data_IF_433816025177
#
_entry.id   IF_433816025177
#
_cell.length_a   1.000
_cell.length_b   1.000
_cell.length_c   1.000
_cell.angle_alpha   90.00
_cell.angle_beta   90.00
_cell.angle_gamma   90.00
#
_symmetry.space_group_name_H-M   'P 1'
#
loop_
_entity.id
_entity.type
_entity.pdbx_description
1 polymer ?
#
# COMPACT_ATOMS: atom_id res chain seq x y z
N UNK A 1 -25.86 25.46 -9.61
CA UNK A 1 -24.21 24.70 -10.34
C UNK A 1 -24.69 24.30 -11.70
N UNK A 2 -23.81 25.22 -12.66
CA UNK A 2 -24.01 25.08 -14.10
C UNK A 2 -23.97 22.77 -13.89
N UNK A 3 -25.18 22.77 -15.01
CA UNK A 3 -25.31 21.24 -15.10
C UNK A 3 -24.59 20.57 -16.28
N UNK A 4 -22.87 21.04 -16.35
CA UNK A 4 -22.44 20.17 -17.47
C UNK A 4 -22.24 18.93 -17.19
N UNK A 5 -21.46 17.94 -18.52
CA UNK A 5 -21.43 16.34 -18.05
C UNK A 5 -20.03 16.49 -17.39
N UNK A 6 -19.13 17.53 -17.35
CA UNK A 6 -18.02 17.41 -16.80
C UNK A 6 -18.46 17.36 -14.97
N UNK A 7 -19.21 17.89 -14.74
CA UNK A 7 -19.34 18.11 -13.49
C UNK A 7 -20.47 16.94 -12.95
N UNK A 8 -21.22 16.99 -13.62
CA UNK A 8 -22.00 15.18 -13.51
C UNK A 8 -20.77 14.20 -13.18
N UNK A 9 -20.07 14.10 -14.22
CA UNK A 9 -18.48 12.74 -14.19
C UNK A 9 -18.14 12.78 -13.04
N UNK A 10 -17.71 13.86 -12.66
CA UNK A 10 -16.40 14.61 -11.15
C UNK A 10 -17.56 13.62 -10.39
N UNK A 11 -18.58 13.76 -9.95
CA UNK A 11 -19.59 13.55 -8.84
C UNK A 11 -19.63 11.85 -8.77
N UNK A 12 -19.84 11.19 -9.95
CA UNK A 12 -20.25 9.80 -10.12
C UNK A 12 -18.10 9.39 -10.28
N UNK A 13 -17.33 9.51 -10.89
CA UNK A 13 -16.02 9.40 -10.34
C UNK A 13 -15.52 9.18 -9.13
N UNK A 14 -16.07 10.10 -8.46
CA UNK A 14 -15.84 10.43 -6.83
C UNK A 14 -16.47 9.56 -6.06
N UNK A 15 -17.30 9.11 -6.22
CA UNK A 15 -18.40 8.08 -5.65
C UNK A 15 -17.87 6.74 -5.82
N UNK A 16 -17.43 6.74 -7.59
CA UNK A 16 -17.40 4.93 -7.43
C UNK A 16 -16.06 4.81 -6.84
N UNK A 17 -14.68 5.76 -7.19
CA UNK A 17 -13.74 5.25 -6.49
C UNK A 17 -13.38 5.16 -5.36
N UNK A 18 -14.11 6.14 -4.16
CA UNK A 18 -14.40 6.52 -2.96
C UNK A 18 -15.10 5.11 -2.13
N UNK A 19 -16.31 4.46 -3.31
CA UNK A 19 -16.34 3.55 -2.82
C UNK A 19 -16.02 2.27 -2.54
N UNK A 20 -14.68 1.98 -3.61
CA UNK A 20 -14.66 0.49 -3.91
C UNK A 20 -13.27 0.84 -2.98
N UNK A 21 -12.90 1.83 -2.56
CA UNK A 21 -11.76 1.96 -1.29
C UNK A 21 -12.60 1.16 -0.18
N UNK A 22 -13.85 1.55 -0.14
CA UNK A 22 -14.52 0.82 1.28
C UNK A 22 -14.67 -0.30 0.90
N UNK A 23 -15.26 -0.63 0.00
CA UNK A 23 -15.33 -2.15 -0.41
C UNK A 23 -14.12 -3.12 -0.09
N UNK A 24 -13.17 -2.72 -0.90
CA UNK A 24 -11.92 -3.79 -0.92
C UNK A 24 -11.24 -3.76 0.51
N UNK A 25 -11.33 -2.53 1.53
CA UNK A 25 -11.10 -2.36 2.83
C UNK A 25 -11.66 -3.36 3.87
N UNK A 26 -13.64 -3.36 3.68
CA UNK A 26 -14.29 -4.23 4.27
C UNK A 26 -13.87 -5.91 3.59
N UNK A 27 -13.22 -6.26 2.77
CA UNK A 27 -12.89 -7.37 2.07
C UNK A 27 -11.89 -7.46 2.86
N UNK A 28 -10.97 -6.54 2.86
CA UNK A 28 -9.91 -7.06 4.02
C UNK A 28 -9.51 -7.22 5.60
N UNK A 29 -10.49 -7.04 5.72
CA UNK A 29 -10.74 -6.97 7.14
C UNK A 29 -11.89 -7.94 7.54
N UNK A 30 -12.20 -8.42 6.41
CA UNK A 30 -13.12 -10.20 6.91
C UNK A 30 -12.49 -10.80 6.24
N UNK A 31 -11.31 -11.27 5.19
CA UNK A 31 -10.07 -12.42 4.73
C UNK A 31 -9.00 -12.21 6.13
N UNK A 32 -8.60 -11.12 6.36
CA UNK A 32 -7.71 -10.67 7.37
C UNK A 32 -8.02 -10.25 8.85
N UNK A 33 -8.90 -11.02 9.38
CA UNK A 33 -9.85 -10.95 10.72
C UNK A 33 -8.51 -10.61 11.74
N UNK A 34 -7.89 -11.90 11.92
CA UNK A 34 -6.86 -12.25 12.79
C UNK A 34 -5.64 -11.20 12.89
N UNK A 35 -5.24 -10.92 12.01
CA UNK A 35 -3.91 -9.96 11.49
C UNK A 35 -4.61 -8.46 11.55
N UNK A 36 -5.75 -7.92 11.45
CA UNK A 36 -6.43 -6.94 11.47
C UNK A 36 -6.74 -6.54 13.29
N UNK A 37 -7.45 -7.68 14.02
CA UNK A 37 -7.29 -7.43 15.20
C UNK A 37 -6.28 -7.62 16.15
N UNK A 38 -5.17 -7.86 15.68
CA UNK A 38 -4.02 -8.18 16.32
C UNK A 38 -3.06 -6.72 16.42
N UNK A 39 -3.57 -6.14 15.07
CA UNK A 39 -2.91 -4.67 15.11
C UNK A 39 -4.19 -3.89 15.56
N UNK A 40 -4.78 -3.92 16.12
CA UNK A 40 -5.62 -3.23 17.08
C UNK A 40 -5.41 -3.63 18.19
N UNK A 41 -4.90 -4.57 18.79
CA UNK A 41 -4.70 -4.93 19.99
C UNK A 41 -3.19 -4.32 20.31
N UNK A 42 -2.55 -3.92 19.41
CA UNK A 42 -1.03 -3.59 19.53
C UNK A 42 -1.06 -2.11 19.59
N UNK A 43 -1.98 -1.20 18.85
CA UNK A 43 -2.47 -0.12 18.77
C UNK A 43 -2.12 0.90 20.26
N UNK A 44 -1.64 2.09 19.95
CA UNK A 44 -1.73 3.00 21.64
C UNK A 44 -3.12 3.30 22.14
N UNK A 45 -3.97 3.13 21.03
CA UNK A 45 -5.45 3.53 21.90
C UNK A 45 -6.59 2.18 21.69
N UNK A 46 -5.66 1.35 21.48
CA UNK A 46 -6.79 -0.17 21.57
C UNK A 46 -7.44 -0.29 22.75
N UNK A 47 -6.84 0.26 24.13
CA UNK A 47 -7.91 0.68 25.19
C UNK A 47 -9.85 1.15 24.76
N UNK A 48 -9.41 2.13 24.16
CA UNK A 48 -10.58 3.19 23.64
C UNK A 48 -11.87 1.83 23.06
N UNK A 49 -11.52 1.12 22.64
CA UNK A 49 -11.97 0.07 21.22
C UNK A 49 -12.19 -1.33 22.37
N UNK A 50 -11.82 -1.81 23.11
CA UNK A 50 -11.64 -2.90 24.11
C UNK A 50 -13.14 -3.00 24.70
N UNK A 51 -13.13 -1.70 25.51
CA UNK A 51 -14.21 -1.57 25.95
C UNK A 51 -16.12 -1.40 25.15
N UNK A 52 -16.01 -1.73 24.17
CA UNK A 52 -16.91 -1.60 23.38
C UNK A 52 -17.20 -2.96 23.03
N UNK A 53 -16.15 -3.57 22.52
CA UNK A 53 -16.39 -5.11 22.08
C UNK A 53 -15.12 -5.59 21.88
N UNK A 54 -14.84 -7.10 21.78
CA UNK A 54 -13.94 -7.62 21.85
C UNK A 54 -12.91 -7.31 20.13
N UNK A 55 -11.52 -7.57 20.20
CA UNK A 55 -11.23 -6.68 18.78
C UNK A 55 -11.84 -7.48 17.32
N UNK A 56 -11.52 -8.82 17.24
CA UNK A 56 -12.16 -9.26 16.28
C UNK A 56 -13.42 -9.57 15.77
N UNK A 57 -14.52 -8.83 16.51
CA UNK A 57 -15.93 -8.56 16.55
C UNK A 57 -16.05 -7.09 16.13
N UNK A 58 -15.06 -6.55 16.69
CA UNK A 58 -15.12 -4.83 15.73
C UNK A 58 -14.59 -4.65 14.58
N UNK A 59 -13.34 -5.86 14.02
CA UNK A 59 -13.01 -6.07 12.90
C UNK A 59 -14.18 -6.68 12.00
N UNK A 60 -14.69 -7.67 12.25
CA UNK A 60 -15.80 -8.25 11.58
C UNK A 60 -17.09 -7.32 11.51
N UNK A 61 -17.56 -6.54 12.25
CA UNK A 61 -19.01 -5.39 12.34
C UNK A 61 -18.01 -4.21 10.96
N UNK A 62 -16.92 -3.87 11.67
CA UNK A 62 -16.82 -2.92 10.73
C UNK A 62 -16.17 -3.04 8.97
N UNK A 63 -15.76 -4.51 8.98
CA UNK A 63 -15.71 -5.34 7.87
C UNK A 63 -17.01 -5.40 6.90
N UNK A 64 -18.34 -5.99 7.80
CA UNK A 64 -19.52 -5.82 7.26
C UNK A 64 -20.11 -4.51 6.54
N UNK A 65 -20.20 -3.75 7.95
CA UNK A 65 -20.24 -2.10 7.55
C UNK A 65 -19.73 -1.61 6.39
N UNK A 66 -18.42 -1.78 6.46
CA UNK A 66 -17.69 -1.07 4.87
C UNK A 66 -17.83 -1.34 3.81
N UNK A 67 -18.41 -2.80 3.25
CA UNK A 67 -18.87 -3.52 2.72
C UNK A 67 -20.27 -3.17 2.33
N UNK A 68 -21.20 -2.63 2.97
CA UNK A 68 -22.75 -2.27 2.64
C UNK A 68 -22.71 -0.79 2.92
N UNK A 69 -22.16 -0.31 3.40
CA UNK A 69 -21.94 0.99 3.22
C UNK A 69 -21.31 1.96 1.92
N UNK A 70 -20.29 0.75 1.87
CA UNK A 70 -19.57 1.24 0.37
C UNK A 70 -20.30 0.76 -0.85
N UNK A 71 -21.31 -0.57 -0.70
CA UNK A 71 -22.34 -1.04 -1.86
C UNK A 71 -23.38 0.55 -1.88
N UNK A 72 -23.80 0.37 -0.87
CA UNK A 72 -25.03 1.45 -1.13
C UNK A 72 -24.66 2.90 -1.26
N UNK A 73 -23.00 3.85 -1.54
CA UNK A 73 -22.84 4.41 -1.86
C UNK A 73 -22.06 4.45 -3.01
N UNK A 74 -21.41 3.00 -3.82
CA UNK A 74 -21.61 3.07 -5.40
C UNK A 74 -22.80 3.29 -6.26
N UNK A 75 -23.80 2.33 -5.49
CA UNK A 75 -25.20 2.19 -6.08
C UNK A 75 -25.80 3.98 -6.36
N UNK A 76 -25.18 4.69 -4.80
CA UNK A 76 -26.04 6.00 -4.83
C UNK A 76 -27.33 5.75 -4.41
N UNK A 77 -27.53 4.86 -3.76
CA UNK A 77 -28.72 4.11 -2.75
C UNK A 77 -28.31 4.86 -1.57
N UNK A 78 -29.85 5.35 -0.91
CA UNK A 78 -29.41 6.00 0.43
C UNK A 78 -28.34 6.88 1.19
N UNK A 79 -27.63 7.73 0.09
CA UNK A 79 -25.92 7.83 -0.54
C UNK A 79 -25.65 8.87 0.89
N UNK A 80 -26.33 10.07 1.28
CA UNK A 80 -26.23 10.29 3.08
C UNK A 80 -26.35 9.56 3.90
N UNK A 81 -26.84 8.84 3.91
CA UNK A 81 -26.71 7.26 5.30
C UNK A 81 -25.92 6.65 5.31
N UNK A 82 -25.37 6.08 4.24
CA UNK A 82 -24.30 5.56 3.85
C UNK A 82 -22.78 6.07 3.70
N UNK A 83 -23.31 6.89 3.45
CA UNK A 83 -21.59 8.05 3.96
C UNK A 83 -21.39 8.67 5.42
N UNK A 84 -22.65 8.70 5.75
CA UNK A 84 -22.54 9.09 7.25
C UNK A 84 -22.64 7.70 7.99
N UNK A 85 -23.03 6.19 7.79
CA UNK A 85 -22.48 5.02 8.25
C UNK A 85 -20.89 4.98 8.42
N UNK A 86 -20.37 4.98 6.56
CA UNK A 86 -19.05 4.64 6.61
C UNK A 86 -18.15 5.63 7.07
N UNK A 87 -18.32 7.28 7.55
CA UNK A 87 -17.89 8.35 8.23
C UNK A 87 -18.01 8.02 9.80
N UNK A 88 -18.85 7.01 10.43
CA UNK A 88 -19.05 6.86 11.69
C UNK A 88 -18.17 5.45 12.04
N UNK A 89 -18.09 4.65 11.57
CA UNK A 89 -17.27 3.60 11.02
C UNK A 89 -15.57 3.76 10.64
N UNK A 90 -15.08 4.80 10.19
CA UNK A 90 -13.55 5.37 9.74
C UNK A 90 -13.13 6.32 11.15
N UNK A 91 -14.45 6.84 11.67
CA UNK A 91 -13.29 7.82 12.97
C UNK A 91 -12.56 6.85 13.53
N UNK A 92 -13.49 6.13 14.88
CA UNK A 92 -12.86 4.87 15.63
C UNK A 92 -11.66 4.20 15.23
N UNK A 93 -11.67 3.94 13.71
CA UNK A 93 -10.53 3.03 13.19
C UNK A 93 -9.44 3.96 13.05
N UNK A 94 -9.91 5.29 12.71
CA UNK A 94 -8.47 6.42 12.64
C UNK A 94 -7.84 6.39 13.84
N UNK A 95 -8.69 7.17 14.72
CA UNK A 95 -8.13 7.00 16.56
C UNK A 95 -7.68 5.97 17.05
N UNK A 96 -8.39 4.82 16.66
CA UNK A 96 -7.69 3.76 17.66
C UNK A 96 -6.08 3.27 17.08
N UNK A 97 -6.06 3.06 15.35
CA UNK A 97 -4.83 2.26 14.85
C UNK A 97 -3.85 3.18 14.37
N UNK A 98 -4.40 4.34 13.90
CA UNK A 98 -3.71 5.36 12.63
C UNK A 98 -2.96 6.56 13.24
N UNK A 99 -3.30 6.84 14.30
CA UNK A 99 -3.09 7.71 15.46
C UNK A 99 -2.09 7.24 16.51
N UNK A 100 -0.65 7.73 15.69
CA UNK A 100 0.07 7.01 16.09
C UNK A 100 1.26 6.15 15.17
N UNK A 101 0.31 5.39 14.18
CA UNK A 101 1.64 4.67 13.72
C UNK A 101 2.67 5.16 13.13
N UNK A 102 3.23 4.41 12.69
CA UNK A 102 4.60 4.74 12.19
C UNK A 102 4.62 5.30 10.52
N UNK A 103 5.09 6.64 10.71
CA UNK A 103 4.68 6.80 9.12
C UNK A 103 3.36 7.75 8.88
N UNK A 104 3.27 9.02 8.33
CA UNK A 104 1.73 9.90 8.45
C UNK A 104 0.71 9.26 7.22
N UNK A 105 1.10 8.52 6.07
CA UNK A 105 0.65 8.54 4.73
C UNK A 105 -0.63 7.53 5.17
N UNK A 106 -0.89 6.38 5.86
CA UNK A 106 -2.14 5.89 6.04
C UNK A 106 -3.64 6.88 7.06
N UNK A 107 -2.67 7.60 8.08
CA UNK A 107 -3.54 8.61 8.07
C UNK A 107 -3.97 9.73 7.73
N UNK A 108 -3.21 10.39 6.48
CA UNK A 108 -3.95 11.85 5.74
C UNK A 108 -4.90 10.41 5.07
N UNK A 109 -4.94 9.47 4.36
CA UNK A 109 -5.89 8.58 3.34
C UNK A 109 -7.12 8.79 3.99
N UNK A 110 -7.19 8.27 5.03
CA UNK A 110 -8.51 8.52 6.33
C UNK A 110 -8.80 10.13 6.07
N UNK A 111 -7.99 11.23 6.35
CA UNK A 111 -8.36 12.08 6.27
C UNK A 111 -9.26 12.73 5.31
N UNK A 112 -8.24 12.60 3.68
CA UNK A 112 -9.30 12.96 2.16
C UNK A 112 -10.73 11.60 2.01
N UNK A 113 -10.15 10.27 2.80
CA UNK A 113 -11.96 9.78 3.08
C UNK A 113 -12.70 10.59 3.62
N UNK A 114 -12.29 11.06 4.51
CA UNK A 114 -12.99 12.03 5.89
C UNK A 114 -13.80 13.10 4.63
N UNK A 115 -13.15 13.67 4.13
CA UNK A 115 -13.59 14.62 3.18
C UNK A 115 -14.65 14.59 1.96
N UNK A 116 -14.24 13.30 1.17
CA UNK A 116 -15.22 12.75 0.16
C UNK A 116 -16.50 12.37 0.99
N UNK A 117 -16.36 11.69 2.42
CA UNK A 117 -17.55 10.93 3.09
C UNK A 117 -18.37 12.13 3.39
N UNK A 118 -18.15 13.54 4.38
CA UNK A 118 -18.61 14.75 4.54
C UNK A 118 -19.26 15.08 2.79
N UNK A 119 -18.59 15.30 1.93
CA UNK A 119 -18.71 15.83 0.34
C UNK A 119 -20.41 15.02 0.19
N UNK A 120 -20.69 13.60 0.01
CA UNK A 120 -21.49 13.15 -0.37
C UNK A 120 -22.78 13.17 0.98
N UNK A 121 -22.73 13.42 2.40
CA UNK A 121 -23.61 13.56 3.60
C UNK A 121 -23.73 14.91 2.93
N UNK A 122 -23.25 16.51 2.65
CA UNK A 122 -24.00 17.43 2.13
C UNK A 122 -24.77 17.15 0.89
N UNK A 123 -23.68 16.59 -0.10
CA UNK A 123 -24.69 16.83 -1.83
C UNK A 123 -25.54 15.24 -1.74
N UNK A 124 -25.30 14.46 -1.41
CA UNK A 124 -26.18 13.31 -2.16
C UNK A 124 -25.42 12.47 -3.09
N UNK A 125 -26.13 11.98 -3.52
CA UNK A 125 -25.46 10.95 -4.97
C UNK A 125 -25.56 12.54 -6.07
N UNK A 126 -26.51 13.31 -5.92
CA UNK A 126 -26.73 14.22 -7.54
C UNK A 126 -26.83 13.61 -8.52
N UNK A 127 -25.92 13.02 -9.38
CA UNK A 127 -26.18 12.28 -10.43
C UNK A 127 -26.30 11.07 -10.74
N UNK A 128 -26.88 10.36 -11.34
CA UNK A 128 -26.78 8.86 -11.70
C UNK A 128 -26.64 7.80 -10.37
N UNK A 129 -27.31 8.26 -9.31
CA UNK A 129 -27.97 7.22 -8.34
C UNK A 129 -29.38 6.40 -8.37
N UNK A 130 -29.67 5.53 -7.62
CA UNK A 130 -30.57 4.71 -7.52
C UNK A 130 -31.71 5.97 -6.99
N UNK A 131 -31.05 7.07 -5.57
CA UNK A 131 -32.13 7.62 -4.82
C UNK A 131 -32.83 8.82 -6.14
N UNK A 132 -32.01 8.90 -7.11
CA UNK A 132 -32.98 9.63 -8.22
C UNK A 132 -34.22 8.52 -8.43
N UNK A 133 -34.33 7.57 -8.41
CA UNK A 133 -34.64 6.58 -9.28
C UNK A 133 -36.32 6.26 -8.34
N UNK A 134 -35.87 6.62 -7.06
CA UNK A 134 -36.64 6.51 -5.64
C UNK A 134 -37.33 7.57 -5.61
N UNK A 135 -36.95 9.03 -5.82
CA UNK A 135 -37.60 10.56 -5.42
C UNK A 135 -38.24 10.55 -6.94
N UNK A 136 -38.14 10.12 -8.11
CA UNK A 136 -38.74 10.16 -9.31
C UNK A 136 -39.94 9.87 -9.08
N UNK A 137 -40.33 8.66 -8.30
CA UNK A 137 -41.39 7.55 -8.57
C UNK A 137 -42.21 8.29 -7.05
N UNK A 138 -41.94 8.94 -6.50
CA UNK A 138 -43.07 9.80 -4.78
C UNK A 138 -43.41 10.90 -5.94
N UNK A 139 -42.50 11.92 -6.84
CA UNK A 139 -42.69 12.81 -7.74
C UNK A 139 -44.13 12.59 -8.87
N UNK A 140 -43.77 11.53 -9.58
CA UNK A 140 -44.56 10.62 -10.37
C UNK A 140 -45.78 10.37 -10.02
N UNK A 141 -45.72 9.62 -8.67
CA UNK A 141 -46.82 9.39 -7.98
C UNK A 141 -48.10 10.51 -8.11
N UNK A 142 -47.55 11.36 -8.05
CA UNK A 142 -48.43 13.10 -7.53
C UNK A 142 -48.67 13.51 -9.23
N UNK A 143 -47.81 13.26 -9.73
CA UNK A 143 -48.28 13.88 -11.68
C UNK A 143 -48.59 12.43 -12.91
N UNK A 144 -48.59 11.25 -12.16
CA UNK A 144 -49.39 9.82 -13.36
C UNK A 144 -51.00 10.00 -13.27
N UNK A 145 -51.52 10.82 -12.72
CA UNK A 145 -52.49 11.35 -13.07
C UNK A 145 -52.83 12.18 -14.11
N UNK A 146 -51.84 12.48 -14.54
CA UNK A 146 -52.16 13.35 -16.59
C UNK A 146 -50.59 12.69 -16.63
N UNK A 147 -51.27 12.14 -18.08
CA UNK A 147 -49.77 12.06 -19.04
C UNK A 147 -49.77 10.37 -19.40
N UNK A 148 -50.43 9.39 -20.22
CA UNK A 148 -49.97 8.33 -20.64
C UNK A 148 -49.01 8.49 -21.67
N UNK A 149 -48.30 7.36 -22.24
CA UNK A 149 -47.33 7.15 -23.38
C UNK A 149 -45.53 7.03 -23.06
N UNK A 150 -45.20 6.35 -23.40
CA UNK A 150 -43.46 6.91 -24.09
C UNK A 150 -43.03 5.83 -23.35
N UNK A 151 -42.77 4.90 -24.47
CA UNK A 151 -41.83 3.58 -23.61
C UNK A 151 -40.34 3.71 -24.27
N UNK A 152 -39.79 2.81 -23.34
CA UNK A 152 -38.69 2.09 -23.68
C UNK A 152 -37.31 2.97 -23.63
N UNK A 153 -36.38 3.67 -23.11
CA UNK A 153 -35.13 3.23 -22.99
C UNK A 153 -34.18 2.83 -21.96
N UNK A 154 -34.21 1.45 -21.77
CA UNK A 154 -33.30 0.58 -20.32
C UNK A 154 -32.30 0.35 -21.40
N UNK A 155 -30.94 -0.01 -20.78
CA UNK A 155 -29.94 -0.36 -21.74
C UNK A 155 -29.25 0.10 -22.20
N UNK A 156 -28.08 -0.03 -21.46
CA UNK A 156 -26.46 -0.28 -21.50
C UNK A 156 -25.58 0.92 -21.19
N UNK A 157 -24.60 -0.10 -20.09
CA UNK A 157 -23.31 0.42 -20.02
C UNK A 157 -22.60 -0.61 -19.04
N UNK A 158 -23.17 -1.71 -19.19
CA UNK A 158 -21.93 -2.97 -18.78
C UNK A 158 -21.55 -2.90 -20.13
N UNK A 159 -19.77 -2.81 -19.42
CA UNK A 159 -19.11 -2.46 -20.96
C UNK A 159 -17.91 -1.84 -20.76
N UNK A 160 -16.75 -1.82 -19.30
CA UNK A 160 -15.64 -1.97 -19.37
C UNK A 160 -15.15 -2.86 -17.90
N UNK A 161 -15.93 -4.14 -17.63
CA UNK A 161 -15.05 -4.96 -16.82
C UNK A 161 -14.10 -5.57 -17.21
N UNK A 162 -12.49 -5.38 -18.30
CA UNK A 162 -11.55 -6.53 -18.65
C UNK A 162 -10.79 -4.75 -19.22
N UNK A 163 -9.82 -4.02 -18.31
CA UNK A 163 -8.26 -4.00 -18.23
C UNK A 163 -8.21 -3.41 -17.97
N UNK A 164 -6.83 -3.87 -16.37
CA UNK A 164 -6.47 -3.17 -16.08
C UNK A 164 -5.34 -4.14 -14.58
N UNK A 165 -5.28 -5.46 -14.99
CA UNK A 165 -4.02 -6.21 -14.50
C UNK A 165 -2.88 -5.92 -15.10
N UNK A 166 -1.78 -5.29 -14.55
CA UNK A 166 -0.51 -5.21 -14.75
C UNK A 166 0.44 -4.32 -13.55
N UNK A 167 1.03 -4.08 -13.08
CA UNK A 167 1.96 -3.31 -12.27
C UNK A 167 2.58 -2.40 -13.38
N UNK A 168 2.65 -1.20 -12.67
CA UNK A 168 3.22 0.05 -13.23
C UNK A 168 3.50 0.82 -12.01
N UNK A 169 5.02 0.82 -11.55
CA UNK A 169 5.74 1.44 -10.17
C UNK A 169 6.48 2.69 -11.69
N UNK A 170 5.87 3.64 -11.86
CA UNK A 170 6.81 4.82 -12.73
C UNK A 170 6.86 6.25 -11.60
N UNK A 171 8.19 6.20 -11.05
CA UNK A 171 8.83 7.05 -11.05
C UNK A 171 8.40 8.15 -12.19
N UNK A 172 8.06 9.40 -11.53
CA UNK A 172 8.16 10.64 -11.93
C UNK A 172 9.58 10.83 -11.95
N UNK A 173 9.96 11.63 -12.91
CA UNK A 173 11.32 12.20 -12.87
C UNK A 173 11.79 13.32 -11.85
N UNK A 174 12.90 13.32 -11.15
CA UNK A 174 13.53 14.58 -10.80
C UNK A 174 14.11 15.42 -12.03
N UNK A 175 14.09 16.51 -11.70
CA UNK A 175 14.64 17.48 -13.22
C UNK A 175 16.36 17.50 -12.75
N UNK A 176 17.02 17.47 -13.86
CA UNK A 176 18.27 17.71 -14.33
C UNK A 176 18.97 19.33 -14.16
N UNK A 177 19.59 19.74 -12.99
CA UNK A 177 20.45 20.67 -13.02
C UNK A 177 21.60 20.30 -13.49
N UNK A 178 22.67 20.93 -14.10
CA UNK A 178 24.09 20.86 -14.48
C UNK A 178 24.65 21.24 -13.53
N UNK A 179 25.01 20.42 -12.64
CA UNK A 179 26.07 21.07 -11.55
C UNK A 179 28.11 20.91 -12.44
N UNK A 180 28.54 22.03 -12.43
CA UNK A 180 29.79 22.17 -12.95
C UNK A 180 30.50 20.90 -12.33
N UNK A 181 31.40 20.74 -13.50
CA UNK A 181 32.60 19.75 -13.22
C UNK A 181 33.89 20.07 -12.02
N UNK A 182 34.08 19.67 -10.98
CA UNK A 182 34.87 19.53 -10.01
C UNK A 182 35.56 17.85 -10.41
N UNK A 183 36.74 18.01 -11.28
CA UNK A 183 37.45 16.62 -10.91
C UNK A 183 38.26 16.58 -10.28
N UNK A 184 37.81 15.78 -9.04
CA UNK A 184 38.75 15.20 -7.89
C UNK A 184 38.94 13.60 -8.00
N UNK A 185 39.90 13.19 -8.21
CA UNK A 185 40.93 12.23 -7.86
C UNK A 185 40.16 10.24 -8.02
N UNK A 186 41.02 9.71 -8.75
CA UNK A 186 40.80 8.44 -8.91
C UNK A 186 41.21 7.66 -7.93
N UNK A 187 39.49 7.47 -7.15
CA UNK A 187 39.91 5.97 -5.87
C UNK A 187 38.27 5.64 -6.19
N UNK A 188 38.27 4.60 -6.14
CA UNK A 188 36.65 3.13 -6.29
C UNK A 188 36.08 3.93 -5.36
N UNK A 189 35.17 3.27 -5.83
CA UNK A 189 33.44 3.88 -4.64
C UNK A 189 32.91 2.69 -3.92
N UNK A 190 32.79 2.76 -3.03
CA UNK A 190 32.16 1.55 -2.17
C UNK A 190 30.83 1.71 -2.10
N UNK A 191 29.86 0.37 -2.12
CA UNK A 191 28.31 0.43 -1.96
C UNK A 191 28.23 -0.24 -0.70
N UNK A 192 27.08 -0.36 -0.32
CA UNK A 192 26.58 -1.79 0.16
C UNK A 192 25.06 -1.31 0.39
N UNK A 193 23.92 -2.58 0.57
CA UNK A 193 22.69 -2.74 0.33
C UNK A 193 22.47 -3.44 1.29
N UNK A 194 21.38 -2.83 2.29
CA UNK A 194 20.40 -3.47 3.10
C UNK A 194 19.46 -4.71 2.44
N UNK A 195 19.27 -5.60 2.59
CA UNK A 195 18.03 -6.17 2.04
C UNK A 195 16.58 -6.95 3.08
N UNK A 196 15.32 -6.73 2.85
CA UNK A 196 14.61 -7.25 4.16
C UNK A 196 13.75 -8.21 3.88
N UNK A 197 13.66 -8.66 2.64
CA UNK A 197 13.04 -9.55 1.37
C UNK A 197 13.44 -10.45 0.58
N UNK A 198 13.40 -12.13 0.70
CA UNK A 198 14.39 -13.26 -0.07
C UNK A 198 14.64 -12.12 -1.54
N UNK A 199 13.32 -11.92 -2.27
CA UNK A 199 13.78 -11.29 -3.45
C UNK A 199 14.17 -10.01 -4.19
N UNK A 200 14.53 -9.54 -2.82
CA UNK A 200 15.59 -8.03 -3.43
C UNK A 200 16.74 -8.81 -3.15
N UNK A 201 17.51 -10.16 -2.88
CA UNK A 201 18.72 -10.90 -3.33
C UNK A 201 19.27 -10.21 -4.77
N UNK A 202 17.96 -10.81 -5.47
CA UNK A 202 18.55 -10.59 -7.10
C UNK A 202 18.17 -9.11 -7.50
N UNK A 203 17.75 -7.96 -7.08
CA UNK A 203 17.76 -6.98 -7.20
C UNK A 203 19.00 -6.38 -7.14
N UNK A 204 19.11 -6.50 -5.71
CA UNK A 204 20.99 -6.10 -5.28
C UNK A 204 22.25 -6.72 -6.26
N UNK A 205 21.80 -8.49 -6.52
CA UNK A 205 23.01 -9.07 -7.75
C UNK A 205 23.05 -8.39 -8.79
N UNK A 206 21.87 -8.06 -9.62
CA UNK A 206 21.90 -7.39 -10.53
C UNK A 206 22.53 -5.92 -10.79
N UNK A 207 22.30 -5.01 -9.48
CA UNK A 207 22.76 -3.80 -9.28
C UNK A 207 24.13 -3.98 -9.05
N UNK A 208 24.81 -5.17 -8.44
CA UNK A 208 26.62 -5.78 -8.67
C UNK A 208 26.89 -5.52 -9.81
N UNK A 209 26.23 -6.52 -10.71
CA UNK A 209 26.87 -6.99 -12.21
C UNK A 209 26.77 -5.28 -12.98
N UNK A 210 25.38 -4.39 -12.64
CA UNK A 210 25.95 -3.62 -13.36
C UNK A 210 26.83 -2.04 -12.95
N UNK A 211 26.91 -1.88 -11.38
CA UNK A 211 27.80 -0.96 -10.74
C UNK A 211 29.63 -1.34 -10.89
N UNK A 212 29.99 -1.54 -12.42
CA UNK A 212 31.05 -1.96 -12.24
C UNK A 212 32.21 -1.23 -12.32
N UNK A 213 33.47 -1.62 -12.04
CA UNK A 213 34.35 -0.53 -12.13
C UNK A 213 34.93 0.57 -12.95
N UNK A 214 34.45 0.21 -14.34
CA UNK A 214 34.53 0.13 -15.65
C UNK A 214 33.10 1.44 -15.77
N UNK A 215 32.10 0.92 -14.96
CA UNK A 215 30.27 1.76 -15.09
C UNK A 215 31.15 3.61 -14.50
N UNK A 216 30.14 4.49 -15.04
CA UNK A 216 30.10 5.83 -13.76
C UNK A 216 30.25 5.72 -12.55
N UNK A 217 29.69 4.50 -11.83
CA UNK A 217 30.08 4.05 -10.50
C UNK A 217 31.14 3.60 -9.69
N UNK A 218 32.03 3.23 -10.83
CA UNK A 218 33.48 3.05 -10.70
C UNK A 218 33.51 2.35 -8.77
N UNK A 219 32.94 1.32 -9.27
CA UNK A 219 32.96 0.45 -8.06
C UNK A 219 34.35 -0.72 -7.35
N UNK A 220 34.62 -0.37 -6.38
CA UNK A 220 35.84 -1.44 -5.64
C UNK A 220 34.76 -1.98 -5.13
N UNK A 221 34.20 -2.02 -4.33
CA UNK A 221 34.01 -2.77 -3.01
C UNK A 221 31.91 -2.65 -3.24
N UNK A 222 31.38 -3.79 -3.21
CA UNK A 222 29.62 -4.25 -2.93
C UNK A 222 29.13 -5.41 -1.45
N UNK A 223 28.96 -4.56 -0.85
CA UNK A 223 28.40 -5.28 0.26
C UNK A 223 27.11 -5.22 0.47
N UNK A 224 26.58 -6.53 0.48
CA UNK A 224 25.13 -6.97 1.02
C UNK A 224 24.53 -7.45 2.10
N UNK A 225 24.36 -6.90 2.60
CA UNK A 225 23.72 -6.51 4.25
C UNK A 225 21.95 -7.60 4.33
N UNK A 226 21.78 -8.73 4.71
CA UNK A 226 20.15 -9.02 4.76
C UNK A 226 19.63 -9.38 5.81
N UNK A 227 18.60 -8.37 6.75
CA UNK A 227 18.14 -8.26 7.39
C UNK A 227 16.45 -8.48 6.75
N UNK A 228 15.67 -8.98 8.69
CA UNK A 228 14.36 -9.14 8.11
C UNK A 228 14.41 -10.77 7.66
N UNK A 229 13.26 -11.20 7.17
CA UNK A 229 12.95 -12.33 5.97
C UNK A 229 14.07 -12.52 4.84
N UNK A 230 14.69 -11.58 4.79
CA UNK A 230 15.74 -11.85 3.35
C UNK A 230 16.97 -12.81 3.48
N UNK A 231 17.02 -13.19 5.27
CA UNK A 231 18.26 -14.12 5.35
C UNK A 231 17.71 -15.43 5.23
N UNK A 232 16.26 -15.82 4.86
CA UNK A 232 15.98 -17.11 4.30
C UNK A 232 16.76 -17.46 3.01
N UNK A 233 16.59 -16.73 2.07
CA UNK A 233 17.26 -16.44 1.30
C UNK A 233 18.39 -17.20 0.99
N UNK A 234 19.54 -16.89 2.28
CA UNK A 234 20.97 -17.66 2.54
C UNK A 234 20.76 -18.90 3.39
N UNK A 235 19.46 -19.73 3.25
CA UNK A 235 19.79 -21.20 3.42
C UNK A 235 19.71 -21.86 2.38
N UNK A 236 20.72 -23.15 3.09
CA UNK A 236 21.88 -24.55 1.77
C UNK A 236 19.79 -24.79 1.13
N UNK A 237 19.71 -24.94 0.30
CA UNK A 237 18.53 -25.19 -0.67
C UNK A 237 17.87 -24.22 -1.00
N UNK A 238 17.75 -23.10 -0.84
CA UNK A 238 16.51 -22.11 -1.07
C UNK A 238 16.83 -21.41 -2.37
N UNK A 239 15.12 -21.03 -2.62
CA UNK A 239 14.98 -21.00 -4.12
C UNK A 239 15.90 -19.94 -5.07
N UNK A 240 16.92 -19.33 -4.41
CA UNK A 240 17.53 -18.05 -4.36
C UNK A 240 19.28 -18.46 -4.88
N UNK A 241 19.47 -19.93 -4.84
CA UNK A 241 20.86 -20.14 -4.04
C UNK A 241 21.60 -19.81 -5.98
N UNK A 242 21.08 -19.92 -7.14
CA UNK A 242 21.70 -19.21 -8.45
C UNK A 242 21.35 -17.94 -8.17
N UNK A 243 20.89 -17.13 -7.88
CA UNK A 243 21.20 -15.34 -7.63
C UNK A 243 22.39 -15.14 -6.41
N UNK A 244 22.69 -15.80 -5.72
CA UNK A 244 23.32 -16.00 -4.66
C UNK A 244 25.33 -16.31 -5.47
N UNK A 245 25.38 -17.27 -6.51
CA UNK A 245 26.35 -17.65 -6.91
C UNK A 245 26.58 -16.76 -7.97
N UNK A 246 25.56 -16.29 -8.40
CA UNK A 246 26.22 -14.95 -9.58
C UNK A 246 26.47 -13.76 -8.85
N UNK A 247 25.91 -13.59 -7.91
CA UNK A 247 26.82 -12.73 -6.91
C UNK A 247 27.72 -12.48 -6.17
N UNK A 248 28.58 -13.78 -6.02
CA UNK A 248 30.00 -14.29 -5.53
C UNK A 248 30.35 -14.22 -6.97
N UNK A 249 30.11 -14.08 -8.10
CA UNK A 249 30.76 -14.22 -9.48
C UNK A 249 31.13 -12.77 -9.48
N UNK A 250 29.86 -11.94 -9.24
CA UNK A 250 30.26 -10.34 -9.37
C UNK A 250 30.74 -9.91 -8.29
N UNK A 251 31.62 -10.43 -7.21
CA UNK A 251 32.34 -9.96 -6.09
C UNK A 251 31.63 -9.66 -5.10
N UNK A 252 30.21 -9.77 -5.00
CA UNK A 252 29.15 -9.59 -3.31
C UNK A 252 30.06 -9.87 -2.43
N UNK A 253 30.36 -9.15 -1.22
CA UNK A 253 30.37 -9.38 0.05
C UNK A 253 29.01 -9.60 0.99
N UNK A 254 28.67 -10.93 1.12
CA UNK A 254 27.25 -11.45 1.92
C UNK A 254 27.61 -11.43 3.15
N UNK A 255 26.39 -10.63 4.24
CA UNK A 255 26.66 -10.82 5.61
C UNK A 255 25.02 -10.88 5.80
N UNK A 256 25.27 -11.79 6.99
CA UNK A 256 23.56 -12.03 7.44
C UNK A 256 23.32 -11.04 8.57
N UNK A 257 22.22 -11.08 9.32
CA UNK A 257 22.19 -10.35 10.77
C UNK A 257 21.24 -11.64 11.55
N UNK A 258 22.62 -11.53 12.43
CA UNK A 258 21.85 -12.59 13.45
C UNK A 258 21.17 -12.67 14.40
N UNK A 259 20.19 -10.90 15.00
CA UNK A 259 19.29 -10.95 15.19
C UNK A 259 17.74 -11.39 14.65
N UNK A 260 18.09 -11.38 13.05
CA UNK A 260 17.01 -11.60 12.27
C UNK A 260 17.20 -13.32 12.13
N UNK A 261 17.97 -13.91 11.93
CA UNK A 261 18.26 -15.53 12.39
C UNK A 261 17.75 -15.88 13.43
N UNK A 262 18.05 -15.43 14.85
CA UNK A 262 17.60 -15.48 16.13
C UNK A 262 15.56 -15.27 15.91
N UNK A 263 15.22 -14.00 15.56
CA UNK A 263 14.07 -13.70 15.05
C UNK A 263 12.84 -14.72 14.41
N UNK A 264 13.58 -15.43 13.18
CA UNK A 264 13.10 -16.36 12.33
C UNK A 264 13.36 -18.10 12.76
N UNK A 265 13.97 -18.07 13.71
CA UNK A 265 14.73 -19.38 13.94
C UNK A 265 15.29 -20.14 13.29
N UNK A 266 16.35 -19.66 12.53
CA UNK A 266 17.38 -20.47 11.47
C UNK A 266 18.15 -20.62 12.12
N UNK A 267 19.14 -21.76 12.01
CA UNK A 267 20.17 -21.72 12.49
C UNK A 267 21.39 -21.33 11.73
N UNK A 268 22.74 -20.80 12.17
CA UNK A 268 23.88 -20.17 11.05
C UNK A 268 24.61 -21.74 10.25
N UNK A 269 24.52 -22.55 11.15
CA UNK A 269 24.99 -23.86 10.45
C UNK A 269 24.48 -24.01 8.92
N UNK A 270 23.07 -23.72 9.01
CA UNK A 270 21.99 -24.02 7.61
C UNK A 270 22.53 -22.93 6.70
N UNK A 271 23.10 -21.82 6.63
CA UNK A 271 23.44 -21.20 5.62
C UNK A 271 24.56 -21.94 4.73
N UNK A 272 24.09 -21.07 3.65
CA UNK A 272 25.44 -20.86 2.39
C UNK A 272 26.70 -20.47 2.49
N UNK A 273 27.48 -21.68 2.11
CA UNK A 273 28.70 -21.02 2.33
C UNK A 273 29.40 -19.51 2.28
N UNK A 274 30.60 -19.06 2.53
CA UNK A 274 31.18 -17.88 2.63
C UNK A 274 29.83 -16.61 2.96
N UNK A 275 29.08 -16.74 3.72
CA UNK A 275 28.51 -15.75 4.38
C UNK A 275 28.76 -15.63 5.73
N UNK A 276 28.92 -14.07 6.19
CA UNK A 276 29.33 -13.91 7.95
C UNK A 276 28.39 -13.63 8.49
N UNK A 277 28.08 -13.77 9.72
CA UNK A 277 27.14 -13.63 10.97
C UNK A 277 27.72 -12.40 11.44
N UNK A 278 27.03 -10.98 11.36
CA UNK A 278 26.72 -10.05 11.41
C UNK A 278 25.46 -9.99 12.71
N UNK A 279 26.35 -9.74 14.55
CA UNK A 279 25.07 -9.61 15.69
C UNK A 279 24.22 -9.08 15.63
N UNK A 280 24.57 -7.26 14.43
CA UNK A 280 22.93 -6.64 14.24
C UNK A 280 23.48 -5.58 12.84
N UNK A 281 22.76 -6.13 12.16
CA UNK A 281 22.94 -5.60 10.87
C UNK A 281 22.74 -3.99 10.58
N UNK A 282 22.00 -3.91 11.23
CA UNK A 282 21.46 -2.25 10.95
C UNK A 282 23.11 -1.02 11.77
N UNK A 283 23.50 -1.66 12.78
CA UNK A 283 24.63 -0.84 13.22
C UNK A 283 25.88 -1.11 12.26
N UNK A 284 26.28 -2.47 11.87
CA UNK A 284 26.78 -2.47 10.76
C UNK A 284 26.50 -1.76 9.27
N UNK A 285 25.75 -1.24 9.04
CA UNK A 285 25.51 -0.45 8.20
C UNK A 285 25.66 1.02 8.29
N UNK A 286 25.53 1.32 9.49
CA UNK A 286 26.48 2.72 10.08
C UNK A 286 27.54 2.26 9.64
N UNK A 287 28.12 1.45 10.70
CA UNK A 287 30.05 0.81 10.59
C UNK A 287 30.07 1.35 9.18
N UNK A 288 29.20 0.96 8.29
CA UNK A 288 29.88 1.01 6.67
C UNK A 288 29.81 2.34 5.95
N UNK A 289 28.94 3.18 6.42
CA UNK A 289 28.61 4.40 5.79
C UNK A 289 29.49 5.26 6.75
N UNK A 290 30.17 5.36 8.00
CA UNK A 290 31.43 5.66 8.79
C UNK A 290 32.81 5.30 7.85
N UNK A 291 32.64 3.96 7.28
CA UNK A 291 33.94 3.80 6.09
C UNK A 291 33.64 4.49 4.69
N UNK A 292 32.70 5.28 4.77
CA UNK A 292 32.46 5.81 3.42
C UNK A 292 31.75 5.31 2.38
N UNK A 293 30.88 3.95 3.14
CA UNK A 293 30.26 3.00 1.63
C UNK A 293 29.14 4.08 1.45
N UNK A 294 28.33 4.02 0.62
CA UNK A 294 27.23 4.60 -0.06
C UNK A 294 25.88 3.44 0.05
N UNK A 295 25.18 3.79 0.96
CA UNK A 295 24.30 2.89 1.43
C UNK A 295 22.89 2.83 0.40
N UNK A 296 22.22 1.49 -0.09
CA UNK A 296 20.94 1.40 -0.30
C UNK A 296 19.94 0.80 0.69
N UNK A 297 18.83 0.85 0.43
CA UNK A 297 17.79 0.04 1.66
C UNK A 297 16.96 -0.76 0.75
N UNK A 298 16.50 -1.98 0.13
CA UNK A 298 15.32 -2.66 -0.59
C UNK A 298 14.31 -3.10 0.32
#
# INVERSE_FOLDING_TARGET
MENNLLQKLSFLVLRIMGSLIFIMAGFNHLLQTAGAAARLEKAPFAHLASWIAPAETLIILSGVGLLIGGSMLLAGFKTRLAAALLLAILIPITLTVQVGAEGSGPLFKNIALIGMLLFFIVNGAVHYGLDQTFFQNKQMKSTLKNKISGNYVAVLAVGLLMFLGSCATGTTAAQSTPATTTAAEVGGKKYAVLISQPNHLKAAVNTAETITKESRYQRESFVVMACGKSVEAFVKGSNMAQEFDKGKAAGITYRVCGMSLKQFNIDASTLVDCVEVIPNGLTYMFDLQEQGYTTVEL
#
